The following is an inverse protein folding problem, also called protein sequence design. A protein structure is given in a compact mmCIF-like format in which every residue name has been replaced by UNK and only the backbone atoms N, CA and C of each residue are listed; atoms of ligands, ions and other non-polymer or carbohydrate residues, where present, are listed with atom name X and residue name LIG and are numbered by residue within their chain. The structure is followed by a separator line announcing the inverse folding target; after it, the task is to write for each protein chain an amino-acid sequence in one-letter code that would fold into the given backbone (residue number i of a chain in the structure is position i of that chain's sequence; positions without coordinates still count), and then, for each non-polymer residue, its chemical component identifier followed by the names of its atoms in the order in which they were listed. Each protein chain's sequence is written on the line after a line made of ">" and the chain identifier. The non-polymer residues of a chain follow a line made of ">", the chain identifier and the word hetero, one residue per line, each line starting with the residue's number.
data_IF_309686443143
#
_entry.id   IF_309686443143
#
_cell.length_a   1.000
_cell.length_b   1.000
_cell.length_c   1.000
_cell.angle_alpha   90.00
_cell.angle_beta   90.00
_cell.angle_gamma   90.00
#
_symmetry.space_group_name_H-M   'P 1'
#
loop_
_entity.id
_entity.type
_entity.pdbx_description
1 polymer ?
#
# COMPACT_ATOMS: atom_id res chain seq x y z
N UNK A 1 72.22 -6.37 -6.20
CA UNK A 1 72.56 -5.21 -5.23
C UNK A 1 73.90 -5.27 -5.44
N UNK A 2 74.61 -6.45 -5.96
CA UNK A 2 76.23 -7.02 -5.68
C UNK A 2 77.47 -5.98 -6.20
N UNK A 3 76.78 -6.43 -7.91
CA UNK A 3 77.36 -5.25 -8.64
C UNK A 3 77.45 -3.95 -8.39
N UNK A 4 76.69 -2.84 -8.22
CA UNK A 4 75.98 -1.63 -8.36
C UNK A 4 76.96 -1.06 -7.44
N UNK A 5 77.24 -2.18 -5.76
CA UNK A 5 77.72 -1.42 -5.03
C UNK A 5 79.50 -1.20 -5.18
N UNK A 6 79.59 -2.47 -5.84
CA UNK A 6 81.67 -2.21 -6.53
C UNK A 6 81.74 -1.13 -7.11
N UNK A 7 81.02 -0.81 -8.43
CA UNK A 7 81.35 0.32 -9.44
C UNK A 7 81.26 1.34 -8.69
N UNK A 8 80.27 1.78 -7.56
CA UNK A 8 80.60 3.11 -6.96
C UNK A 8 81.31 2.84 -5.51
N UNK A 9 82.08 2.38 -5.06
CA UNK A 9 83.37 2.09 -4.53
C UNK A 9 84.22 2.59 -4.88
N UNK A 10 84.40 2.11 -6.38
CA UNK A 10 85.92 2.83 -7.48
C UNK A 10 85.82 4.23 -7.63
N UNK A 11 84.82 4.77 -7.84
CA UNK A 11 84.48 6.18 -8.70
C UNK A 11 83.99 7.06 -6.87
N UNK A 12 84.34 6.64 -5.51
CA UNK A 12 84.71 7.62 -4.41
C UNK A 12 85.32 7.41 -3.31
N UNK A 13 86.81 6.76 -3.35
CA UNK A 13 87.40 5.98 -2.31
C UNK A 13 87.46 6.63 -1.17
N UNK A 14 86.49 8.09 -0.69
CA UNK A 14 87.29 9.15 0.11
C UNK A 14 85.79 8.94 0.96
N UNK A 15 84.33 8.25 0.60
CA UNK A 15 83.04 8.10 0.74
C UNK A 15 82.55 9.53 0.95
N UNK A 16 82.84 10.38 0.36
CA UNK A 16 82.34 12.35 0.74
C UNK A 16 81.20 12.34 0.23
N UNK A 17 81.43 11.83 -1.31
CA UNK A 17 80.04 11.95 -2.71
C UNK A 17 78.73 11.36 -1.29
N UNK A 18 79.23 9.86 -1.48
CA UNK A 18 78.41 9.12 -0.61
C UNK A 18 77.47 9.65 0.60
N UNK A 19 78.43 10.24 1.74
CA UNK A 19 77.88 10.81 2.92
C UNK A 19 77.68 12.14 2.82
N UNK A 20 77.88 13.20 2.26
CA UNK A 20 77.36 14.55 1.88
C UNK A 20 76.51 15.16 0.65
N UNK A 21 76.48 14.05 -0.70
CA UNK A 21 75.72 14.15 -1.20
C UNK A 21 74.17 13.05 -1.97
N UNK A 22 74.81 11.84 -1.98
CA UNK A 22 73.78 10.85 -2.14
C UNK A 22 73.07 10.46 -1.19
N UNK A 23 73.31 10.61 0.33
CA UNK A 23 72.44 10.08 1.14
C UNK A 23 71.23 11.24 1.29
N UNK A 24 71.46 12.65 1.49
CA UNK A 24 70.82 13.96 1.79
C UNK A 24 69.83 13.56 0.31
N UNK A 25 70.40 13.55 -0.68
CA UNK A 25 69.11 13.02 -2.19
C UNK A 25 68.35 12.33 -1.86
N UNK A 26 68.67 10.86 -1.29
CA UNK A 26 68.05 9.65 -1.09
C UNK A 26 67.23 10.04 -0.26
N UNK A 27 67.79 10.24 0.54
CA UNK A 27 66.41 10.72 2.27
C UNK A 27 65.36 11.72 1.80
N UNK A 28 65.70 12.68 0.43
CA UNK A 28 64.40 14.40 0.28
C UNK A 28 64.00 13.38 -0.83
N UNK A 29 64.10 12.66 -1.93
CA UNK A 29 63.73 11.94 -2.54
C UNK A 29 62.66 11.13 -1.77
N UNK A 30 63.09 10.30 -0.86
CA UNK A 30 61.52 8.94 -0.27
C UNK A 30 61.24 9.88 0.70
N UNK A 31 61.04 10.89 1.42
CA UNK A 31 60.52 11.90 2.17
C UNK A 31 59.87 12.96 0.70
N UNK A 32 59.93 13.39 -0.19
CA UNK A 32 58.79 13.61 -0.92
C UNK A 32 57.82 13.05 -1.39
N UNK A 33 58.23 11.17 -2.17
CA UNK A 33 57.70 10.66 -2.33
C UNK A 33 56.66 9.95 -1.31
N UNK A 34 57.12 9.62 -0.08
CA UNK A 34 55.91 9.29 1.42
C UNK A 34 55.18 11.01 1.45
N UNK A 35 55.49 11.88 0.89
CA UNK A 35 54.21 12.97 0.87
C UNK A 35 53.44 13.34 0.01
N UNK A 36 54.30 12.62 -1.09
CA UNK A 36 53.07 12.76 -2.04
C UNK A 36 52.16 11.59 -1.83
N UNK A 37 52.61 10.28 -1.77
CA UNK A 37 51.62 9.12 -1.47
C UNK A 37 50.46 9.26 -0.12
N UNK A 38 51.43 10.18 0.69
CA UNK A 38 50.30 10.70 1.75
C UNK A 38 49.52 11.75 1.45
N UNK A 39 49.71 12.81 0.62
CA UNK A 39 48.60 13.22 -0.22
C UNK A 39 47.48 12.85 -1.10
N UNK A 40 47.89 11.96 -1.86
CA UNK A 40 47.04 10.81 -2.64
C UNK A 40 46.19 9.77 -1.87
N UNK A 41 46.79 9.38 -0.50
CA UNK A 41 45.78 8.67 0.49
C UNK A 41 45.06 9.52 0.71
N UNK A 42 45.27 10.29 1.51
CA UNK A 42 44.18 11.30 2.07
C UNK A 42 42.88 12.13 1.23
N UNK A 43 43.76 12.48 0.15
CA UNK A 43 42.82 13.10 -1.41
C UNK A 43 41.91 12.01 -1.43
N UNK A 44 42.23 10.34 -1.75
CA UNK A 44 41.81 9.21 -2.47
C UNK A 44 40.41 9.26 -0.74
N UNK A 45 41.03 9.06 0.42
CA UNK A 45 40.02 8.77 1.31
C UNK A 45 39.36 9.67 1.72
N UNK A 46 39.47 11.43 1.51
CA UNK A 46 38.50 12.18 1.57
C UNK A 46 37.41 11.90 0.05
N UNK A 47 37.67 11.73 -0.54
CA UNK A 47 36.60 11.66 -1.82
C UNK A 47 35.96 10.75 -1.11
N UNK A 48 36.51 9.30 -0.70
CA UNK A 48 35.59 8.27 -0.83
C UNK A 48 34.65 8.01 0.12
N UNK A 49 35.27 9.05 1.19
CA UNK A 49 34.20 9.20 2.54
C UNK A 49 32.97 10.24 1.99
N UNK A 50 33.05 11.21 1.30
CA UNK A 50 32.05 11.80 0.59
C UNK A 50 31.50 11.31 -0.61
N UNK A 51 32.12 10.57 -1.40
CA UNK A 51 30.88 9.24 -2.06
C UNK A 51 30.10 8.89 -1.14
N UNK A 52 30.68 8.17 -0.32
CA UNK A 52 29.93 6.74 0.38
C UNK A 52 28.93 7.70 1.00
N UNK A 53 28.86 8.95 1.83
CA UNK A 53 27.91 9.94 2.41
C UNK A 53 26.75 10.54 1.70
N UNK A 54 27.09 10.50 0.19
CA UNK A 54 26.13 11.10 -0.96
C UNK A 54 25.40 9.22 -1.41
N UNK A 55 26.31 8.48 -1.67
CA UNK A 55 25.42 7.11 -1.88
C UNK A 55 24.75 7.29 -0.63
N UNK A 56 24.93 6.65 0.46
CA UNK A 56 23.76 6.92 1.61
C UNK A 56 22.41 7.32 1.24
N UNK A 57 23.05 8.94 1.41
CA UNK A 57 21.79 10.22 1.23
C UNK A 57 20.96 9.93 0.24
N UNK A 58 21.70 9.69 -0.96
CA UNK A 58 20.64 9.32 -1.89
C UNK A 58 20.09 7.78 -1.67
N UNK A 59 20.26 6.96 -1.29
CA UNK A 59 19.06 5.58 -0.83
C UNK A 59 18.41 5.93 0.06
N UNK A 60 18.77 6.69 1.31
CA UNK A 60 17.76 6.69 2.38
C UNK A 60 17.10 7.92 1.55
N UNK A 61 17.24 8.84 1.15
CA UNK A 61 15.71 9.35 0.19
C UNK A 61 15.16 8.86 -0.82
N UNK A 62 15.70 7.49 -1.19
CA UNK A 62 14.72 6.58 -2.16
C UNK A 62 14.39 5.72 -1.49
N UNK A 63 14.61 5.51 -0.19
CA UNK A 63 13.76 4.27 0.75
C UNK A 63 12.71 5.27 1.38
N UNK A 64 12.79 6.50 1.56
CA UNK A 64 11.18 7.50 2.37
C UNK A 64 10.39 7.61 1.51
N UNK A 65 11.08 8.28 0.49
CA UNK A 65 10.40 8.46 -0.70
C UNK A 65 9.21 7.10 -1.00
N UNK A 66 10.08 6.04 -1.22
CA UNK A 66 9.14 4.58 -1.32
C UNK A 66 8.16 4.25 -0.05
N UNK A 67 8.93 4.55 1.18
CA UNK A 67 7.77 4.12 2.21
C UNK A 67 6.84 5.54 2.50
N UNK A 68 6.58 6.65 1.78
CA UNK A 68 5.78 7.73 1.65
C UNK A 68 4.46 6.68 0.52
N UNK A 69 5.24 6.26 -0.35
CA UNK A 69 4.03 5.59 -1.49
C UNK A 69 3.61 4.28 -1.29
N UNK A 70 4.01 3.33 -0.45
CA UNK A 70 3.48 1.91 0.52
C UNK A 70 2.75 2.66 1.45
N UNK A 71 3.38 3.53 2.21
CA UNK A 71 1.72 4.31 3.06
C UNK A 71 1.05 4.38 2.76
N UNK A 72 0.44 5.33 1.87
CA UNK A 72 -0.01 5.63 1.00
C UNK A 72 -1.33 4.41 0.65
N UNK A 73 -0.39 3.70 -0.23
CA UNK A 73 -1.21 2.70 -1.17
C UNK A 73 -1.62 1.65 -0.05
N UNK A 74 -1.14 1.79 1.26
CA UNK A 74 -1.28 0.29 2.07
C UNK A 74 -3.09 1.33 3.02
N UNK A 75 -2.87 2.59 3.09
CA UNK A 75 -4.07 3.28 3.74
C UNK A 75 -5.15 3.12 2.49
N UNK A 76 -4.52 3.27 1.10
CA UNK A 76 -5.74 3.35 0.18
C UNK A 76 -6.56 2.03 -0.05
N UNK A 77 -5.91 1.09 -0.17
CA UNK A 77 -6.64 -0.29 -0.26
C UNK A 77 -6.99 -0.29 1.23
N UNK A 78 -6.58 -0.39 2.51
CA UNK A 78 -7.09 -0.64 3.17
C UNK A 78 -8.31 0.05 3.57
N UNK A 79 -8.51 1.43 3.06
CA UNK A 79 -9.57 2.26 3.60
C UNK A 79 -10.92 2.16 2.70
N UNK A 80 -10.64 2.25 1.57
CA UNK A 80 -11.42 2.01 -0.07
C UNK A 80 -11.77 0.70 -0.52
N UNK A 81 -13.29 0.63 0.02
CA UNK A 81 -13.97 -0.98 -0.37
C UNK A 81 -14.20 -0.86 -1.69
N UNK A 82 -14.71 -1.90 -2.27
CA UNK A 82 -15.05 -2.55 -3.71
C UNK A 82 -15.99 -1.34 -4.39
N UNK A 83 -15.86 -0.71 -5.19
CA UNK A 83 -16.36 0.41 -5.71
C UNK A 83 -18.38 -0.51 -6.25
N UNK A 84 -17.95 -1.05 -6.63
CA UNK A 84 -19.20 -2.00 -7.32
C UNK A 84 -19.16 -3.56 -7.49
N UNK A 85 -20.40 -3.89 -7.17
CA UNK A 85 -20.62 -5.55 -7.58
C UNK A 85 -21.89 -5.72 -8.46
N UNK A 86 -21.51 -6.28 -9.10
CA UNK A 86 -22.95 -6.90 -10.37
C UNK A 86 -22.81 -8.02 -10.34
N UNK A 87 -23.81 -8.71 -9.97
CA UNK A 87 -24.73 -9.81 -10.19
C UNK A 87 -25.47 -10.07 -11.10
N UNK A 88 -25.67 -11.03 -11.66
CA UNK A 88 -26.85 -11.78 -12.46
C UNK A 88 -28.10 -12.05 -11.58
N UNK A 89 -29.79 -11.79 -12.14
CA UNK A 89 -30.33 -11.94 -11.95
C UNK A 89 -31.47 -12.74 -12.48
N UNK A 90 -31.95 -14.10 -11.91
CA UNK A 90 -32.13 -15.11 -13.01
C UNK A 90 -33.76 -14.77 -12.71
N UNK A 91 -34.56 -14.18 -13.15
CA UNK A 91 -35.79 -13.89 -12.53
C UNK A 91 -37.00 -15.26 -13.48
N UNK A 92 -37.79 -16.13 -12.84
CA UNK A 92 -38.36 -17.21 -13.13
C UNK A 92 -39.46 -17.41 -12.09
N UNK A 93 -40.27 -18.19 -12.77
CA UNK A 93 -42.13 -18.35 -12.01
C UNK A 93 -42.02 -19.58 -11.51
N UNK A 94 -41.44 -19.58 -10.26
CA UNK A 94 -40.60 -20.85 -9.76
C UNK A 94 -41.71 -21.97 -9.13
N UNK A 95 -42.89 -21.88 -9.80
CA UNK A 95 -44.10 -22.52 -9.17
C UNK A 95 -45.23 -23.05 -10.00
N UNK A 96 -44.73 -22.44 -11.14
CA UNK A 96 -45.89 -22.83 -12.58
C UNK A 96 -45.97 -24.06 -13.16
N UNK A 97 -46.43 -24.47 -13.28
CA UNK A 97 -46.46 -25.96 -14.20
C UNK A 97 -46.97 -26.17 -15.50
N UNK A 98 -47.31 -24.80 -15.96
CA UNK A 98 -48.08 -24.03 -16.48
C UNK A 98 -48.00 -22.51 -16.91
N UNK A 99 -47.58 -22.03 -18.22
CA UNK A 99 -47.06 -20.48 -18.58
C UNK A 99 -48.51 -19.76 -18.25
N UNK A 100 -49.53 -20.82 -19.13
CA UNK A 100 -51.22 -19.68 -18.52
C UNK A 100 -51.53 -19.78 -17.70
N UNK A 101 -51.42 -20.68 -16.39
CA UNK A 101 -52.15 -20.25 -15.58
C UNK A 101 -51.32 -20.10 -13.82
N UNK A 102 -50.34 -19.24 -14.51
CA UNK A 102 -49.64 -18.73 -13.10
C UNK A 102 -49.96 -17.66 -12.97
N UNK A 103 -50.43 -17.35 -11.70
CA UNK A 103 -51.21 -16.50 -10.92
C UNK A 103 -49.52 -15.61 -10.29
N UNK A 104 -48.37 -15.97 -9.82
CA UNK A 104 -47.31 -15.44 -9.38
C UNK A 104 -46.76 -14.74 -10.08
N UNK A 105 -45.80 -13.97 -9.57
CA UNK A 105 -45.20 -13.10 -10.24
C UNK A 105 -43.14 -13.54 -10.56
N UNK A 106 -42.69 -13.24 -11.80
CA UNK A 106 -40.92 -13.31 -11.60
C UNK A 106 -41.00 -13.06 -10.50
N UNK A 107 -39.77 -13.93 -9.98
CA UNK A 107 -38.90 -13.73 -8.94
C UNK A 107 -38.14 -14.33 -8.81
N UNK A 108 -36.61 -13.74 -8.42
CA UNK A 108 -35.63 -14.75 -8.01
C UNK A 108 -34.76 -13.41 -6.64
N UNK A 109 -34.18 -14.78 -6.14
CA UNK A 109 -33.41 -14.63 -4.32
C UNK A 109 -31.79 -15.02 -5.27
N UNK A 110 -31.24 -13.67 -5.31
CA UNK A 110 -29.06 -13.37 -5.60
C UNK A 110 -29.27 -13.47 -4.41
N UNK A 111 -28.32 -14.45 -3.84
CA UNK A 111 -27.34 -15.05 -2.42
C UNK A 111 -25.99 -13.38 -3.01
N UNK A 112 -26.03 -12.84 -1.88
CA UNK A 112 -25.03 -11.54 -1.79
C UNK A 112 -23.73 -12.03 -1.30
N UNK A 113 -23.53 -12.57 -0.05
CA UNK A 113 -22.55 -12.73 0.94
C UNK A 113 -23.27 -14.75 1.14
N UNK A 114 -21.86 -15.34 0.40
CA UNK A 114 -21.71 -17.02 0.48
C UNK A 114 -20.81 -16.93 1.43
N UNK A 115 -19.59 -16.09 1.47
CA UNK A 115 -18.21 -16.50 2.24
C UNK A 115 -17.47 -15.60 2.96
N UNK A 116 -17.78 -14.36 2.34
CA UNK A 116 -17.14 -12.78 3.01
C UNK A 116 -18.56 -12.05 2.06
N UNK A 117 -18.61 -11.19 3.55
CA UNK A 117 -19.40 -10.18 3.51
C UNK A 117 -18.96 -9.04 2.52
N UNK A 118 -19.88 -9.02 1.32
CA UNK A 118 -19.53 -8.11 0.19
C UNK A 118 -19.83 -6.93 0.62
N UNK A 119 -20.93 -5.96 1.29
CA UNK A 119 -21.11 -5.02 2.21
C UNK A 119 -20.21 -4.76 3.13
N UNK A 120 -19.87 -3.42 3.36
CA UNK A 120 -18.95 -2.91 4.42
C UNK A 120 -20.39 -2.64 5.22
N UNK A 121 -20.64 -2.67 6.33
CA UNK A 121 -21.37 -1.95 7.41
C UNK A 121 -20.87 -0.44 7.65
N UNK A 122 -21.78 0.25 7.75
CA UNK A 122 -22.31 1.89 7.83
C UNK A 122 -21.67 2.59 6.74
N UNK A 123 -21.88 1.89 5.37
CA UNK A 123 -21.27 2.70 4.00
C UNK A 123 -23.14 2.61 3.18
N UNK A 124 -23.05 3.81 2.80
CA UNK A 124 -24.45 3.77 2.21
C UNK A 124 -23.97 3.33 0.69
N UNK A 125 -25.27 2.75 0.15
CA UNK A 125 -25.06 1.66 -1.31
C UNK A 125 -26.48 2.02 -1.65
N UNK A 126 -26.21 2.47 -3.07
CA UNK A 126 -26.97 2.45 -4.12
C UNK A 126 -27.13 1.25 -5.10
N UNK A 127 -28.40 0.48 -5.33
CA UNK A 127 -28.85 -0.73 -5.44
C UNK A 127 -29.73 -0.53 -6.57
N UNK A 128 -29.34 -0.70 -8.10
CA UNK A 128 -30.37 -0.63 -9.33
C UNK A 128 -30.11 -1.86 -10.21
N UNK A 129 -30.92 -2.55 -9.91
CA UNK A 129 -31.60 -2.93 -11.03
C UNK A 129 -31.30 -2.57 -12.22
N UNK A 130 -30.76 -3.33 -13.69
CA UNK A 130 -30.41 -3.39 -14.91
C UNK A 130 -31.66 -4.24 -15.76
N UNK A 131 -32.40 -3.73 -16.19
CA UNK A 131 -33.00 -4.46 -16.82
C UNK A 131 -33.05 -4.71 -18.19
N UNK A 132 -32.62 -5.37 -18.94
CA UNK A 132 -32.30 -5.42 -20.70
C UNK A 132 -34.04 -6.15 -21.21
N UNK A 133 -34.66 -5.39 -22.01
CA UNK A 133 -35.41 -5.66 -22.75
C UNK A 133 -35.73 -5.04 -24.03
N UNK A 134 -36.24 -6.03 -24.54
CA UNK A 134 -36.87 -5.73 -26.25
C UNK A 134 -37.75 -4.75 -26.59
N UNK A 135 -37.94 -3.89 -27.35
CA UNK A 135 -38.79 -2.85 -28.13
C UNK A 135 -40.35 -3.65 -28.35
N UNK A 136 -40.87 -4.36 -27.83
CA UNK A 136 -41.86 -5.59 -28.40
C UNK A 136 -42.83 -4.63 -28.28
N UNK A 137 -43.97 -4.87 -28.55
CA UNK A 137 -45.33 -4.25 -29.24
C UNK A 137 -45.83 -4.27 -27.52
N UNK A 138 -46.09 -5.82 -26.90
CA UNK A 138 -45.91 -6.23 -25.44
C UNK A 138 -46.00 -5.57 -24.73
N UNK A 139 -44.11 -5.10 -24.76
CA UNK A 139 -43.61 -4.41 -23.63
C UNK A 139 -43.88 -2.96 -23.72
N UNK A 140 -44.43 -2.76 -24.83
CA UNK A 140 -44.88 -0.97 -25.33
C UNK A 140 -46.12 -0.68 -24.66
N UNK A 141 -46.68 -1.69 -24.35
CA UNK A 141 -47.62 -1.66 -23.70
C UNK A 141 -48.57 -2.01 -22.60
N UNK A 142 -47.58 -3.09 -22.09
CA UNK A 142 -47.64 -3.12 -20.82
C UNK A 142 -47.58 -1.62 -19.99
N UNK A 143 -47.30 -0.73 -20.36
CA UNK A 143 -46.85 0.67 -19.72
C UNK A 143 -46.04 0.70 -18.22
N UNK A 144 -46.43 1.13 -17.34
CA UNK A 144 -45.85 1.47 -16.31
C UNK A 144 -45.64 0.02 -15.43
N UNK A 145 -44.47 -0.45 -14.76
CA UNK A 145 -44.48 -1.69 -14.05
C UNK A 145 -44.07 -1.63 -12.55
N UNK A 146 -43.83 -2.23 -11.27
CA UNK A 146 -43.10 -2.34 -10.26
C UNK A 146 -42.41 -2.99 -10.07
N UNK A 147 -40.74 -2.54 -9.59
CA UNK A 147 -40.08 -3.61 -9.54
C UNK A 147 -39.89 -3.79 -7.65
N UNK A 148 -39.72 -5.04 -6.97
CA UNK A 148 -39.29 -4.91 -5.76
C UNK A 148 -38.32 -5.75 -5.57
N UNK A 149 -37.99 -4.99 -4.70
CA UNK A 149 -36.52 -5.70 -3.75
C UNK A 149 -36.43 -5.95 -2.51
N UNK A 150 -36.03 -6.80 -1.85
CA UNK A 150 -36.58 -7.30 -0.31
C UNK A 150 -35.10 -8.01 -0.01
N UNK A 151 -34.27 -7.41 0.75
CA UNK A 151 -33.16 -7.27 1.38
C UNK A 151 -33.63 -8.51 2.59
N UNK A 152 -33.04 -10.03 3.03
CA UNK A 152 -33.11 -10.95 3.76
C UNK A 152 -31.52 -10.85 4.24
N UNK A 153 -31.62 -11.01 5.75
CA UNK A 153 -30.66 -11.52 6.67
C UNK A 153 -30.68 -12.98 6.46
N UNK A 154 -29.35 -13.47 7.20
CA UNK A 154 -29.09 -14.80 7.25
C UNK A 154 -30.05 -15.82 7.43
N UNK A 155 -30.89 -15.46 8.68
CA UNK A 155 -32.23 -16.56 9.45
C UNK A 155 -33.62 -16.08 8.61
N UNK A 156 -33.32 -15.20 7.74
CA UNK A 156 -34.58 -14.35 6.82
C UNK A 156 -36.13 -14.19 7.88
N UNK A 157 -35.34 -13.31 9.08
CA UNK A 157 -36.09 -12.90 9.62
C UNK A 157 -36.66 -11.37 10.15
N UNK A 158 -35.17 -10.74 9.52
CA UNK A 158 -35.88 -9.35 9.29
C UNK A 158 -35.34 -9.28 7.69
N UNK A 159 -35.96 -8.30 7.61
CA UNK A 159 -36.08 -7.98 5.43
C UNK A 159 -36.44 -6.09 5.84
N UNK A 160 -35.96 -5.98 4.66
CA UNK A 160 -35.97 -4.69 4.09
C UNK A 160 -36.56 -4.64 2.68
N UNK A 161 -37.97 -3.46 2.31
CA UNK A 161 -38.77 -4.08 1.09
C UNK A 161 -38.33 -2.36 0.54
N UNK A 162 -37.65 -2.75 -0.95
CA UNK A 162 -38.44 -1.50 -1.39
C UNK A 162 -38.88 -1.79 -3.15
N UNK A 163 -39.90 -1.21 -3.37
CA UNK A 163 -40.63 -1.28 -4.78
C UNK A 163 -40.93 0.09 -5.44
N UNK A 164 -40.59 0.09 -6.24
CA UNK A 164 -40.15 1.15 -7.53
C UNK A 164 -41.16 1.23 -8.77
N UNK A 165 -41.69 1.89 -9.13
CA UNK A 165 -42.66 2.22 -10.53
C UNK A 165 -41.67 2.25 -11.63
N UNK A 166 -41.04 1.12 -12.50
CA UNK A 166 -40.61 1.75 -13.85
C UNK A 166 -41.82 1.80 -15.14
N UNK A 167 -40.80 2.05 -16.43
CA UNK A 167 -40.95 2.01 -17.27
C UNK A 167 -40.46 2.09 -18.54
N UNK A 168 -40.58 1.27 -19.61
CA UNK A 168 -39.99 1.45 -20.82
C UNK A 168 -40.00 2.60 -21.51
N UNK A 169 -39.10 3.24 -22.05
CA UNK A 169 -38.72 4.63 -22.48
C UNK A 169 -39.76 4.54 -24.03
N UNK A 170 -40.44 5.26 -23.80
CA UNK A 170 -41.34 5.52 -24.75
C UNK A 170 -40.86 6.06 -25.80
N UNK A 171 -40.99 5.84 -27.21
CA UNK A 171 -41.01 5.93 -28.79
C UNK A 171 -41.64 5.87 -29.44
N UNK A 172 -42.57 7.71 -30.26
CA UNK A 172 -43.20 7.18 -31.25
C UNK A 172 -43.02 6.19 -32.44
N UNK A 173 -43.88 5.92 -33.29
CA UNK A 173 -44.00 4.67 -34.14
C UNK A 173 -42.96 5.74 -34.97
N UNK A 174 -43.26 6.81 -35.69
CA UNK A 174 -42.64 7.64 -36.74
C UNK A 174 -41.36 7.91 -35.95
N UNK A 175 -40.59 7.82 -35.21
CA UNK A 175 -39.14 7.84 -34.58
C UNK A 175 -38.34 6.41 -34.67
N UNK A 176 -39.26 5.05 -34.58
CA UNK A 176 -38.74 4.02 -34.59
C UNK A 176 -39.00 3.18 -35.44
N UNK A 177 -39.76 3.81 -36.82
CA UNK A 177 -39.45 3.48 -38.32
C UNK A 177 -38.01 4.44 -38.93
N UNK A 178 -37.97 5.95 -38.29
CA UNK A 178 -36.92 6.12 -38.42
C UNK A 178 -35.24 5.67 -38.04
N UNK A 179 -35.54 5.59 -36.86
CA UNK A 179 -33.93 5.06 -36.59
C UNK A 179 -34.18 3.37 -37.07
N UNK A 180 -35.45 2.72 -37.50
CA UNK A 180 -35.06 1.27 -37.78
C UNK A 180 -34.22 2.00 -39.50
N UNK A 181 -34.35 2.56 -40.42
CA UNK A 181 -34.57 2.86 -41.27
C UNK A 181 -32.38 3.46 -41.69
N UNK A 182 -32.56 3.88 -40.27
CA UNK A 182 -31.21 4.90 -40.04
C UNK A 182 -30.03 3.40 -39.96
N UNK A 183 -30.53 2.98 -39.21
CA UNK A 183 -29.52 1.50 -38.33
C UNK A 183 -29.43 0.54 -39.47
N UNK A 184 -30.64 0.44 -40.06
CA UNK A 184 -30.85 -0.89 -40.83
C UNK A 184 -29.32 -1.76 -41.40
N UNK A 185 -28.50 -0.71 -41.85
CA UNK A 185 -27.11 -1.62 -42.52
C UNK A 185 -26.65 -2.07 -40.67
N UNK A 186 -26.56 -1.55 -39.61
CA UNK A 186 -25.59 -1.95 -38.39
C UNK A 186 -27.26 -3.05 -37.96
N UNK A 187 -28.12 -2.78 -38.12
CA UNK A 187 -29.34 -4.35 -37.53
C UNK A 187 -29.37 -5.61 -38.04
N UNK A 188 -28.75 -5.41 -39.81
CA UNK A 188 -29.20 -6.07 -40.78
C UNK A 188 -27.43 -7.22 -40.24
N UNK A 189 -26.75 -6.70 -40.11
CA UNK A 189 -25.06 -7.18 -40.10
C UNK A 189 -25.17 -7.54 -38.87
N UNK A 190 -25.87 -7.23 -37.49
CA UNK A 190 -26.10 -7.64 -36.72
C UNK A 190 -24.97 -7.05 -35.36
N UNK A 191 -24.94 -5.89 -35.56
CA UNK A 191 -23.76 -4.87 -34.86
C UNK A 191 -24.39 -4.31 -34.24
N UNK A 192 -26.18 -4.27 -34.32
CA UNK A 192 -26.37 -3.76 -32.79
C UNK A 192 -28.19 -4.79 -33.30
N UNK A 193 -28.87 -4.47 -31.89
CA UNK A 193 -29.95 -5.18 -31.64
C UNK A 193 -30.74 -3.96 -31.03
N UNK A 194 -32.39 -4.38 -31.52
CA UNK A 194 -33.50 -3.68 -30.87
C UNK A 194 -33.66 -4.07 -29.56
N UNK A 195 -32.95 -3.63 -28.82
CA UNK A 195 -33.25 -3.68 -27.30
C UNK A 195 -33.20 -2.68 -26.61
N UNK A 196 -32.81 -2.42 -24.96
CA UNK A 196 -32.95 -1.44 -24.09
C UNK A 196 -32.86 -1.86 -22.88
N UNK A 197 -31.81 -1.02 -22.21
CA UNK A 197 -31.62 -1.48 -21.01
C UNK A 197 -32.49 -0.35 -20.02
N UNK A 198 -33.11 -0.61 -18.81
CA UNK A 198 -33.97 0.13 -17.93
C UNK A 198 -33.42 0.05 -16.73
N UNK A 199 -32.85 1.14 -16.18
CA UNK A 199 -32.19 1.37 -15.13
C UNK A 199 -33.34 1.60 -13.51
N UNK A 200 -33.35 0.75 -13.18
CA UNK A 200 -34.47 0.97 -11.61
C UNK A 200 -33.76 1.15 -10.32
N UNK A 201 -33.62 2.22 -9.54
CA UNK A 201 -32.88 2.13 -8.56
C UNK A 201 -34.00 1.98 -7.49
N UNK A 202 -33.43 1.09 -6.97
CA UNK A 202 -34.45 -0.18 -5.49
C UNK A 202 -34.20 1.32 -4.23
N UNK A 203 -32.71 1.33 -3.64
CA UNK A 203 -32.50 1.62 -2.59
C UNK A 203 -31.41 3.09 -3.14
N UNK A 204 -31.32 4.19 -3.02
CA UNK A 204 -30.96 5.26 -2.77
C UNK A 204 -29.58 5.24 -1.71
N UNK A 205 -30.16 5.19 -0.69
CA UNK A 205 -28.74 4.75 0.50
C UNK A 205 -29.41 3.53 1.32
N UNK A 206 -28.76 2.97 1.35
CA UNK A 206 -29.13 1.11 1.89
C UNK A 206 -27.85 0.89 2.45
N UNK A 207 -28.04 1.29 4.20
CA UNK A 207 -26.92 0.74 5.04
C UNK A 207 -27.37 -0.60 5.43
N UNK A 208 -26.22 -1.67 5.26
CA UNK A 208 -26.03 -2.73 6.34
C UNK A 208 -26.13 -2.86 7.12
N UNK A 209 -26.53 -3.21 8.62
CA UNK A 209 -26.33 -3.51 9.79
C UNK A 209 -25.15 -4.61 10.38
N UNK A 210 -24.54 -3.90 11.35
CA UNK A 210 -23.95 -5.14 12.27
C UNK A 210 -24.48 -5.99 12.69
N UNK A 211 -26.09 -5.78 13.39
CA UNK A 211 -26.67 -7.20 13.96
C UNK A 211 -26.77 -8.04 12.45
N UNK A 212 -28.02 -6.94 12.04
CA UNK A 212 -28.62 -8.05 10.83
C UNK A 212 -27.88 -8.10 9.72
N UNK A 213 -26.86 -8.87 9.24
CA UNK A 213 -26.41 -8.05 7.60
C UNK A 213 -26.88 -9.23 6.69
N UNK A 214 -27.17 -8.39 6.03
CA UNK A 214 -27.76 -9.08 4.59
C UNK A 214 -26.70 -10.19 3.53
N UNK A 215 -27.62 -11.18 3.66
CA UNK A 215 -27.20 -12.58 2.47
C UNK A 215 -27.90 -12.02 1.18
N UNK A 216 -28.87 -12.41 0.87
CA UNK A 216 -29.57 -12.49 0.16
C UNK A 216 -30.64 -11.37 -0.43
N UNK A 217 -30.85 -10.72 -1.84
CA UNK A 217 -31.72 -9.89 -2.26
C UNK A 217 -32.95 -10.74 -2.89
N UNK A 218 -34.32 -10.47 -2.65
CA UNK A 218 -35.29 -11.37 -3.41
C UNK A 218 -35.93 -10.20 -4.22
N UNK A 219 -35.57 -10.06 -5.61
CA UNK A 219 -36.20 -9.53 -6.53
C UNK A 219 -37.54 -9.85 -7.39
N UNK A 220 -38.44 -9.16 -7.72
CA UNK A 220 -39.86 -9.36 -7.89
C UNK A 220 -40.28 -8.26 -8.66
N UNK A 221 -40.91 -8.88 -10.19
CA UNK A 221 -41.27 -8.04 -10.76
C UNK A 221 -42.81 -8.36 -11.12
N UNK A 222 -43.54 -6.89 -10.44
CA UNK A 222 -45.32 -7.07 -10.73
C UNK A 222 -45.73 -6.80 -11.73
N UNK A 223 -45.19 -7.76 -12.57
CA UNK A 223 -45.93 -7.23 -14.27
C UNK A 223 -45.59 -9.49 -14.06
N UNK A 224 -46.66 -9.24 -15.53
CA UNK A 224 -46.95 -10.97 -16.29
C UNK A 224 -46.43 -10.93 -17.30
N UNK A 225 -46.96 -9.86 -18.06
CA UNK A 225 -46.85 -9.58 -19.63
C UNK A 225 -45.38 -8.82 -20.27
N UNK A 226 -44.31 -8.66 -19.01
CA UNK A 226 -43.22 -8.07 -19.32
C UNK A 226 -42.52 -9.22 -19.78
N UNK A 227 -41.37 -8.62 -21.18
CA UNK A 227 -40.34 -9.15 -21.74
C UNK A 227 -39.52 -8.93 -21.59
N UNK A 228 -37.99 -9.59 -20.90
CA UNK A 228 -36.75 -8.91 -21.02
C UNK A 228 -36.10 -10.41 -21.17
N UNK A 229 -34.32 -10.02 -21.79
CA UNK A 229 -33.55 -10.57 -21.80
C UNK A 229 -32.50 -10.97 -20.63
N UNK A 230 -32.89 -10.33 -20.09
CA UNK A 230 -31.11 -10.33 -18.77
C UNK A 230 -31.61 -9.18 -17.57
N UNK A 231 -31.43 -9.43 -16.73
CA UNK A 231 -31.57 -8.78 -15.41
C UNK A 231 -30.22 -8.99 -14.88
N UNK A 232 -29.49 -7.71 -14.60
CA UNK A 232 -28.61 -7.74 -12.97
C UNK A 232 -28.92 -6.52 -12.47
N UNK A 233 -28.29 -6.91 -11.03
CA UNK A 233 -28.35 -5.86 -9.88
C UNK A 233 -27.30 -5.62 -9.34
N UNK A 234 -27.46 -4.24 -9.64
CA UNK A 234 -25.84 -3.53 -9.59
C UNK A 234 -25.71 -2.82 -8.12
N UNK A 235 -24.70 -3.09 -7.18
CA UNK A 235 -24.57 -2.34 -6.26
C UNK A 235 -23.35 -1.52 -5.92
N UNK A 236 -23.72 -0.38 -6.01
CA UNK A 236 -22.46 0.74 -6.46
C UNK A 236 -22.80 1.64 -4.87
N UNK A 237 -21.04 1.83 -4.55
CA UNK A 237 -20.94 2.70 -3.02
C UNK A 237 -21.02 3.76 -3.26
N UNK A 238 -22.09 4.06 -2.37
CA UNK A 238 -21.98 5.93 -2.37
C UNK A 238 -21.07 6.91 -1.22
N UNK A 239 -20.18 7.20 -2.48
CA UNK A 239 -18.94 7.58 -0.72
C UNK A 239 -19.00 9.32 -0.63
N UNK A 240 -19.10 9.03 0.67
CA UNK A 240 -18.94 10.40 1.52
C UNK A 240 -17.75 11.00 2.17
N UNK A 241 -17.91 12.33 2.17
CA UNK A 241 -16.30 12.63 2.69
C UNK A 241 -14.82 12.70 2.03
N UNK A 242 -14.15 12.04 2.71
CA UNK A 242 -12.78 11.55 2.25
C UNK A 242 -12.91 10.60 1.18
N UNK A 243 -13.58 9.45 1.26
CA UNK A 243 -13.97 8.58 0.25
C UNK A 243 -13.87 9.31 -1.44
N UNK A 244 -15.16 10.27 -1.44
CA UNK A 244 -15.18 10.72 -2.11
C UNK A 244 -14.47 11.53 -2.53
N UNK A 245 -13.75 11.88 -1.94
CA UNK A 245 -12.50 12.74 -2.71
C UNK A 245 -11.54 11.72 -3.21
N UNK A 246 -11.39 10.81 -2.53
CA UNK A 246 -9.93 9.59 -3.33
C UNK A 246 -10.84 9.13 -4.27
N UNK A 247 -12.19 9.15 -4.77
CA UNK A 247 -12.79 8.45 -5.94
C UNK A 247 -12.99 9.12 -6.94
N UNK A 248 -13.16 10.51 -6.41
CA UNK A 248 -13.36 11.36 -7.67
C UNK A 248 -12.05 11.28 -8.50
N UNK A 249 -11.08 12.41 -7.65
CA UNK A 249 -9.62 12.68 -8.00
C UNK A 249 -8.72 12.03 -7.43
N UNK A 250 -8.61 10.35 -8.12
CA UNK A 250 -7.60 9.56 -7.70
C UNK A 250 -6.19 10.18 -7.58
N UNK A 251 -5.95 10.87 -8.67
CA UNK A 251 -4.32 11.97 -8.96
C UNK A 251 -4.17 12.78 -7.32
N UNK A 252 -5.08 13.65 -7.59
CA UNK A 252 -5.09 14.61 -6.74
C UNK A 252 -4.90 14.06 -5.36
N UNK A 253 -5.72 13.51 -4.79
CA UNK A 253 -5.66 12.51 -3.28
C UNK A 253 -4.45 11.81 -3.46
N UNK A 254 -4.00 11.50 -4.67
CA UNK A 254 -2.13 10.64 -4.13
C UNK A 254 -1.37 11.61 -3.94
N UNK A 255 -1.24 12.73 -4.58
CA UNK A 255 -0.34 13.59 -4.18
C UNK A 255 -0.09 14.27 -2.87
N UNK A 256 -1.79 14.84 -2.63
CA UNK A 256 -1.53 15.67 -1.29
C UNK A 256 -1.17 14.26 -0.48
N UNK A 257 -1.85 12.84 -0.19
CA UNK A 257 -1.54 11.75 0.84
C UNK A 257 -0.17 11.33 0.55
N UNK A 258 0.89 11.41 -0.52
CA UNK A 258 2.00 11.55 -0.96
C UNK A 258 2.57 12.53 0.18
N UNK A 259 2.18 13.47 -0.44
CA UNK A 259 3.01 14.50 0.29
C UNK A 259 3.27 15.16 1.59
N UNK A 260 1.87 14.75 2.43
CA UNK A 260 1.97 14.49 3.50
C UNK A 260 2.35 13.65 4.42
N UNK A 261 2.74 12.19 3.78
CA UNK A 261 3.36 11.32 4.57
C UNK A 261 4.58 11.23 4.62
N UNK A 262 5.51 11.76 3.46
CA UNK A 262 6.72 12.50 3.08
C UNK A 262 7.01 13.41 3.90
N UNK A 263 5.95 14.54 4.38
CA UNK A 263 6.36 15.59 5.54
C UNK A 263 6.55 14.55 6.90
N UNK A 264 5.35 13.77 7.19
CA UNK A 264 6.14 13.42 8.51
C UNK A 264 7.13 12.99 8.71
N UNK A 265 7.36 11.96 7.65
CA UNK A 265 8.71 10.98 7.33
C UNK A 265 9.50 11.69 7.81
N UNK A 266 9.67 12.96 7.04
CA UNK A 266 11.01 13.53 6.81
C UNK A 266 11.25 14.63 8.30
N UNK A 267 9.86 15.00 8.70
CA UNK A 267 9.72 15.27 10.41
C UNK A 267 11.01 14.72 11.50
N UNK A 268 10.03 13.13 11.26
CA UNK A 268 10.45 12.04 11.89
C UNK A 268 12.20 11.62 11.97
N UNK A 269 13.11 11.55 10.83
CA UNK A 269 14.28 11.73 10.56
C UNK A 269 15.10 12.79 11.03
N UNK A 270 14.57 13.96 10.57
CA UNK A 270 15.44 15.26 11.03
C UNK A 270 15.72 15.02 12.86
N UNK A 271 14.31 14.62 13.33
CA UNK A 271 14.34 14.52 14.77
C UNK A 271 15.30 13.80 15.09
N UNK A 272 15.08 12.64 14.29
CA UNK A 272 16.15 11.46 14.69
C UNK A 272 17.74 11.75 14.58
N UNK A 273 18.07 13.00 13.18
CA UNK A 273 19.15 13.15 13.47
C UNK A 273 19.60 13.85 14.25
N UNK A 274 19.12 15.25 14.63
CA UNK A 274 18.84 15.99 15.90
C UNK A 274 19.33 15.13 17.02
N UNK A 275 18.66 14.01 17.19
CA UNK A 275 19.03 12.86 18.60
C UNK A 275 20.63 12.51 18.82
N UNK A 276 20.75 12.22 17.25
CA UNK A 276 22.15 11.46 16.58
C UNK A 276 23.09 12.27 16.50
N UNK A 277 23.05 13.44 16.55
CA UNK A 277 23.93 14.66 16.41
C UNK A 277 23.99 15.11 18.00
N UNK A 278 23.43 15.14 19.19
CA UNK A 278 23.55 15.29 20.69
C UNK A 278 23.81 14.11 21.15
N UNK A 279 24.44 12.99 20.42
CA UNK A 279 25.33 12.00 20.81
C UNK A 279 26.58 12.34 21.75
N UNK A 280 26.66 13.27 22.55
CA UNK A 280 27.52 13.25 23.59
C UNK A 280 27.99 11.74 24.42
N UNK A 281 26.57 11.42 24.66
CA UNK A 281 26.31 10.12 25.39
C UNK A 281 27.23 8.91 24.41
N UNK A 282 27.80 9.01 23.24
CA UNK A 282 28.47 8.21 22.68
C UNK A 282 29.96 8.19 22.88
N UNK A 283 30.23 9.70 23.02
CA UNK A 283 31.69 9.62 23.16
C UNK A 283 31.91 9.34 24.49
N UNK A 284 30.86 9.71 25.75
CA UNK A 284 31.26 9.69 27.07
C UNK A 284 31.55 7.80 27.38
N UNK A 285 30.69 6.73 26.59
CA UNK A 285 30.97 5.16 26.54
C UNK A 285 32.27 5.09 26.06
N UNK A 286 32.64 5.46 24.38
CA UNK A 286 34.01 5.22 24.02
C UNK A 286 35.20 5.66 25.39
N UNK A 287 34.96 7.20 25.65
CA UNK A 287 35.77 6.83 27.01
C UNK A 287 35.98 6.26 27.88
N UNK A 288 34.78 6.14 28.62
CA UNK A 288 34.86 4.88 29.88
C UNK A 288 35.19 3.16 29.30
N UNK A 289 34.80 3.28 28.16
CA UNK A 289 35.61 2.08 28.01
C UNK A 289 37.10 1.88 27.46
N UNK A 290 37.63 2.94 26.77
CA UNK A 290 39.11 2.82 26.72
C UNK A 290 39.84 3.37 28.14
N UNK A 291 39.32 3.73 28.92
CA UNK A 291 39.43 3.57 30.42
C UNK A 291 39.54 2.35 31.20
N UNK A 292 38.35 1.95 30.71
CA UNK A 292 38.48 0.18 31.62
C UNK A 292 39.57 -0.63 30.93
N UNK A 293 39.84 -0.75 29.40
CA UNK A 293 40.96 -1.37 28.74
C UNK A 293 42.18 -0.83 29.57
N UNK A 294 42.96 0.76 29.90
CA UNK A 294 43.71 0.91 30.01
C UNK A 294 43.69 0.23 31.85
N UNK A 295 42.91 0.40 32.76
CA UNK A 295 43.13 0.15 33.60
C UNK A 295 43.40 -1.48 34.02
N UNK A 296 42.72 -2.09 32.90
CA UNK A 296 43.54 -3.48 32.53
C UNK A 296 44.31 -3.89 32.60
N UNK A 297 45.25 -2.95 31.67
CA UNK A 297 46.18 -3.13 30.92
C UNK A 297 47.86 -2.62 31.62
N UNK A 298 47.57 -1.95 33.12
CA UNK A 298 48.57 -1.00 33.76
C UNK A 298 48.16 -2.05 35.39
N UNK A 299 47.89 -3.12 35.64
CA UNK A 299 47.91 -4.10 36.61
C UNK A 299 49.15 -5.24 35.97
N UNK A 300 50.60 -5.34 36.61
CA UNK A 300 51.17 -6.20 36.65
C UNK A 300 50.76 -7.68 37.31
N UNK A 301 50.61 -8.46 36.48
CA UNK A 301 50.27 -10.00 37.42
C UNK A 301 51.18 -10.15 38.61
N UNK A 302 50.98 -10.80 39.40
CA UNK A 302 50.98 -10.61 40.43
C UNK A 302 50.56 -12.26 40.49
N UNK A 303 50.89 -13.21 40.66
CA UNK A 303 50.74 -14.55 40.98
C UNK A 303 50.30 -14.92 42.51
N UNK A 304 48.93 -15.11 43.28
CA UNK A 304 48.68 -15.64 43.96
C UNK A 304 47.60 -16.87 44.45
N UNK A 305 47.95 -18.12 44.86
CA UNK A 305 46.81 -18.99 44.62
C UNK A 305 45.53 -18.99 45.09
N UNK A 306 44.47 -19.66 45.39
CA UNK A 306 43.22 -19.49 45.77
C UNK A 306 43.23 -19.89 47.48
N UNK A 307 42.79 -18.85 48.06
CA UNK A 307 41.51 -19.22 49.63
C UNK A 307 40.68 -18.92 49.70
N UNK A 308 39.32 -19.96 50.03
CA UNK A 308 38.16 -19.48 50.53
C UNK A 308 38.19 -18.13 51.66
N UNK A 309 37.34 -17.61 51.39
CA UNK A 309 36.20 -17.35 52.83
C UNK A 309 35.44 -16.40 52.47
N UNK A 310 34.43 -16.46 52.24
CA UNK A 310 32.74 -15.81 52.41
C UNK A 310 32.60 -14.18 53.08
N UNK A 311 32.88 -13.29 52.22
CA UNK A 311 31.80 -11.90 52.64
C UNK A 311 31.62 -11.39 51.72
N UNK A 312 30.42 -11.44 51.21
CA UNK A 312 29.06 -10.28 50.68
C UNK A 312 29.19 -8.70 50.92
N UNK A 313 29.57 -8.23 49.16
CA UNK A 313 29.75 -6.69 49.74
C UNK A 313 28.84 -6.50 48.01
N UNK A 314 27.49 -5.98 48.39
CA UNK A 314 26.35 -6.09 47.41
C UNK A 314 26.09 -4.70 46.86
N UNK A 315 27.13 -4.05 46.37
CA UNK A 315 27.15 -2.54 45.82
C UNK A 315 27.67 -2.77 44.32
N UNK A 316 28.45 -3.85 44.05
CA UNK A 316 28.73 -3.90 42.69
C UNK A 316 27.42 -4.94 41.58
N UNK A 317 26.43 -5.36 42.39
CA UNK A 317 25.88 -6.12 41.60
C UNK A 317 24.35 -5.40 40.93
N UNK A 318 23.88 -4.23 42.18
CA UNK A 318 22.87 -3.74 41.50
C UNK A 318 23.19 -2.41 40.38
N UNK A 319 24.81 -1.62 40.31
CA UNK A 319 24.98 -1.54 38.91
C UNK A 319 25.21 -2.20 37.34
N UNK A 320 24.94 -3.18 37.56
CA UNK A 320 25.13 -4.44 36.50
C UNK A 320 23.63 -4.80 35.94
N UNK A 321 22.77 -4.71 36.76
CA UNK A 321 21.14 -4.73 37.07
C UNK A 321 20.22 -3.79 36.28
N UNK A 322 21.01 -2.94 36.95
CA UNK A 322 20.49 -1.29 36.02
C UNK A 322 21.01 -1.22 34.40
N UNK A 323 22.06 -1.18 34.59
CA UNK A 323 22.74 -1.33 33.04
C UNK A 323 21.96 -2.46 32.24
N UNK A 324 21.59 -3.93 32.53
CA UNK A 324 20.71 -4.28 31.75
C UNK A 324 19.25 -4.10 31.77
N UNK A 325 19.04 -3.05 31.94
CA UNK A 325 17.02 -2.54 31.78
C UNK A 325 17.60 -1.59 30.93
N UNK A 326 18.18 -1.13 30.91
CA UNK A 326 18.63 0.87 30.12
C UNK A 326 18.80 0.08 28.37
N UNK A 327 19.21 -1.12 28.35
CA UNK A 327 19.83 -1.86 26.90
C UNK A 327 18.62 -2.40 26.37
N UNK A 328 17.58 -2.49 27.16
CA UNK A 328 16.04 -3.40 26.58
C UNK A 328 16.59 -4.43 25.74
N UNK A 329 17.45 -5.47 26.57
CA UNK A 329 17.87 -6.83 25.97
C UNK A 329 17.96 -7.80 26.88
N UNK A 330 16.17 -8.03 27.58
CA UNK A 330 15.68 -9.18 27.45
C UNK A 330 15.29 -9.98 26.49
N UNK A 331 15.08 -11.45 26.88
CA UNK A 331 14.21 -12.34 25.78
C UNK A 331 12.96 -12.03 25.53
#
# INVERSE_FOLDING_TARGET
>A
MQLGALLLTVLDPFKIIRKYLLKPLAVTGVVLAEEYKRKTDAGVQSTKNIILRLIVAVLVGFSIVWASIFLYAYFYYSYMPTVSHVKNVYLNYRDCQSEKECLQYPTDTVILTQKQQILMVGQPYRITLNLEMPESEQNGQTGMFTVCAVMHDHASEHSTKSCRLSMLHYRSDLLKMIRTIVLAPLLIVGYREEKQSVSVELFTHFEDSQAHPVTSVEITILSRDIQFYAAQLHISADFSGLRYLMFNWPILSAIIGIATNLFFILIVCLLSWYHWDDAEWIEEIKDRYQQIVKTTKNEPSSEQKPKSDDSVKDEEIEDISSFKDDLGLVS
#
